data_IF_296767414512
#
_entry.id   IF_296767414512
#
_cell.length_a   1.000
_cell.length_b   1.000
_cell.length_c   1.000
_cell.angle_alpha   90.00
_cell.angle_beta   90.00
_cell.angle_gamma   90.00
#
_symmetry.space_group_name_H-M   'P 1'
#
loop_
_entity.id
_entity.type
_entity.pdbx_description
1 polymer ?
#
# COMPACT_ATOMS: atom_id res chain seq x y z
N UNK A 1 -29.52 -13.54 60.95
CA UNK A 1 -28.28 -12.93 61.03
C UNK A 1 -27.16 -13.15 59.67
N UNK A 2 -28.00 -13.68 59.00
CA UNK A 2 -26.92 -14.19 58.13
C UNK A 2 -27.29 -13.33 56.36
N UNK A 3 -28.07 -12.94 56.73
CA UNK A 3 -28.42 -12.24 55.03
C UNK A 3 -28.22 -10.89 55.05
N UNK A 4 -27.72 -10.35 55.79
CA UNK A 4 -27.15 -8.31 55.47
C UNK A 4 -25.06 -8.56 55.35
N UNK A 5 -24.86 -9.71 55.86
CA UNK A 5 -23.35 -9.88 55.62
C UNK A 5 -22.70 -10.61 53.94
N UNK A 6 -23.98 -11.11 53.89
CA UNK A 6 -23.92 -11.42 52.03
C UNK A 6 -24.14 -10.03 51.16
N UNK A 7 -25.06 -9.40 51.87
CA UNK A 7 -25.16 -7.88 50.87
C UNK A 7 -23.87 -7.10 50.61
N UNK A 8 -23.22 -6.79 52.45
CA UNK A 8 -22.01 -6.01 52.41
C UNK A 8 -20.81 -6.77 51.61
N UNK A 9 -20.51 -8.40 51.40
CA UNK A 9 -19.71 -8.81 50.56
C UNK A 9 -19.55 -8.45 49.08
N UNK A 10 -21.01 -8.61 48.29
CA UNK A 10 -21.72 -8.64 47.08
C UNK A 10 -21.26 -7.21 46.82
N UNK A 11 -21.49 -5.95 47.70
CA UNK A 11 -21.02 -4.46 47.19
C UNK A 11 -19.24 -4.00 46.99
N UNK A 12 -18.81 -4.69 48.12
CA UNK A 12 -17.27 -4.45 48.05
C UNK A 12 -16.47 -5.19 46.91
N UNK A 13 -17.20 -6.12 46.17
CA UNK A 13 -17.16 -6.59 44.76
C UNK A 13 -17.18 -5.78 43.34
N UNK A 14 -17.80 -4.50 43.52
CA UNK A 14 -18.38 -3.60 42.60
C UNK A 14 -17.25 -2.61 42.95
N UNK A 15 -16.07 -1.94 43.63
CA UNK A 15 -15.35 -1.27 43.67
C UNK A 15 -13.90 -1.46 43.20
N UNK A 16 -13.65 -2.20 42.47
CA UNK A 16 -12.03 -2.29 41.92
C UNK A 16 -12.42 -1.66 40.44
N UNK A 17 -12.73 -0.42 40.56
CA UNK A 17 -11.96 -0.32 39.34
C UNK A 17 -10.65 0.29 39.21
N UNK A 18 -10.14 -0.93 38.21
CA UNK A 18 -8.80 -0.63 38.02
C UNK A 18 -8.95 0.66 37.98
N UNK A 19 -8.40 1.65 38.34
CA UNK A 19 -7.65 3.11 38.45
C UNK A 19 -6.58 2.50 36.95
N UNK A 20 -6.98 2.96 35.85
CA UNK A 20 -5.95 3.15 34.51
C UNK A 20 -4.85 4.10 34.86
N UNK A 21 -3.74 3.60 35.52
CA UNK A 21 -2.88 4.38 35.61
C UNK A 21 -2.56 5.69 34.17
N UNK A 22 -3.03 7.00 34.78
CA UNK A 22 -2.89 8.15 33.60
C UNK A 22 -1.92 9.30 33.95
N UNK A 23 -0.85 9.14 33.01
CA UNK A 23 0.40 9.91 33.18
C UNK A 23 1.25 9.87 31.59
N UNK A 24 1.76 11.09 31.54
CA UNK A 24 2.36 11.28 30.09
C UNK A 24 3.49 10.13 29.96
N UNK A 25 3.57 8.86 30.40
CA UNK A 25 4.36 8.24 30.19
C UNK A 25 4.12 6.88 30.03
N UNK A 26 2.38 7.00 30.72
CA UNK A 26 1.58 5.51 30.38
C UNK A 26 1.24 5.09 28.85
N UNK A 27 1.55 4.31 28.47
CA UNK A 27 1.11 3.76 27.36
C UNK A 27 -0.06 3.39 27.53
N UNK A 28 -0.60 3.81 26.13
CA UNK A 28 -2.11 3.69 26.05
C UNK A 28 -2.96 2.95 24.69
N UNK A 29 -1.81 3.36 23.76
CA UNK A 29 -1.99 2.96 22.57
C UNK A 29 -0.49 2.69 21.80
N UNK A 30 -0.73 1.72 20.98
CA UNK A 30 0.19 0.89 20.03
C UNK A 30 0.15 0.71 18.94
N UNK A 31 0.20 1.46 17.92
CA UNK A 31 -0.05 1.42 16.13
C UNK A 31 1.00 1.40 15.36
N UNK A 32 1.00 0.53 14.52
CA UNK A 32 1.31 0.38 13.06
C UNK A 32 1.94 2.03 12.22
N UNK A 33 3.16 2.49 11.54
CA UNK A 33 2.95 2.93 10.56
C UNK A 33 2.92 2.32 9.38
N UNK A 34 2.75 3.24 8.02
CA UNK A 34 2.61 2.42 7.17
C UNK A 34 3.61 1.65 6.88
N UNK A 35 2.94 0.21 6.37
CA UNK A 35 4.15 -0.49 5.60
C UNK A 35 5.04 -0.02 4.29
N UNK A 36 6.46 -0.12 4.62
CA UNK A 36 7.51 0.43 3.82
C UNK A 36 7.49 -0.12 2.47
N UNK A 37 6.37 -1.17 2.41
CA UNK A 37 6.33 -1.76 0.89
C UNK A 37 4.87 -3.16 1.48
N UNK A 38 4.09 -3.00 0.41
CA UNK A 38 2.87 -3.88 0.59
C UNK A 38 3.07 -5.85 0.50
N UNK A 39 4.14 -5.64 0.03
CA UNK A 39 4.57 -7.18 -0.29
C UNK A 39 6.09 -7.53 0.32
N UNK A 40 6.16 -8.87 0.27
CA UNK A 40 7.82 -9.07 0.60
C UNK A 40 8.37 -10.31 -0.54
N UNK A 41 9.30 -10.17 -1.01
CA UNK A 41 9.52 -11.79 -2.07
C UNK A 41 10.13 -12.79 -1.41
N UNK A 42 9.30 -13.63 -1.53
CA UNK A 42 9.70 -15.01 -0.99
C UNK A 42 11.49 -15.17 -1.18
N UNK A 43 11.71 -15.75 -0.08
CA UNK A 43 13.15 -15.88 0.42
C UNK A 43 14.10 -14.10 0.51
N UNK A 44 13.77 -13.06 0.48
CA UNK A 44 14.21 -11.66 0.76
C UNK A 44 13.60 -10.85 1.87
N UNK A 45 14.11 -9.90 2.25
CA UNK A 45 13.79 -9.54 3.28
C UNK A 45 13.12 -7.88 2.50
N UNK A 46 11.92 -7.63 3.77
CA UNK A 46 11.78 -6.19 3.26
C UNK A 46 12.07 -5.12 3.33
N UNK A 47 11.75 -4.56 2.14
CA UNK A 47 12.07 -3.34 1.67
C UNK A 47 11.22 -2.35 1.25
N UNK A 48 11.80 -1.09 1.16
CA UNK A 48 11.33 0.18 0.45
C UNK A 48 10.80 0.06 -1.06
N UNK A 49 9.72 1.51 -1.33
CA UNK A 49 9.89 1.10 -2.99
C UNK A 49 11.28 1.70 -3.73
N UNK A 50 12.17 1.79 -2.81
CA UNK A 50 13.55 2.20 -3.48
C UNK A 50 14.70 0.63 -3.67
N UNK A 51 14.36 0.09 -3.04
CA UNK A 51 14.82 -1.45 -2.89
C UNK A 51 15.87 -1.61 -1.46
N UNK A 52 15.78 -0.76 -0.86
CA UNK A 52 16.45 -0.21 0.38
C UNK A 52 15.95 -1.42 1.27
N UNK A 53 16.51 -2.29 2.27
CA UNK A 53 15.98 -3.04 3.16
C UNK A 53 15.29 -2.01 4.29
N UNK A 54 14.03 -2.17 4.85
CA UNK A 54 13.21 -1.26 5.66
C UNK A 54 12.28 -1.75 6.84
N UNK A 55 13.05 -1.90 7.90
CA UNK A 55 12.48 -2.48 9.53
C UNK A 55 10.91 -2.30 9.03
N UNK A 56 10.41 -2.48 9.97
CA UNK A 56 8.74 -2.50 10.33
C UNK A 56 8.90 -1.33 11.70
N UNK A 57 8.30 -0.30 11.60
CA UNK A 57 7.68 0.08 12.98
C UNK A 57 6.50 0.57 13.10
N UNK A 58 6.26 1.22 14.41
CA UNK A 58 5.48 0.88 15.38
C UNK A 58 5.37 2.18 16.01
N UNK A 59 4.69 2.91 16.70
CA UNK A 59 4.59 4.60 17.27
C UNK A 59 3.52 3.68 18.66
N UNK A 60 3.82 4.70 19.37
CA UNK A 60 3.08 4.24 21.10
C UNK A 60 2.55 5.53 21.44
N UNK A 61 1.39 5.51 21.94
CA UNK A 61 0.57 6.44 22.49
C UNK A 61 0.53 6.59 23.85
N UNK A 62 0.55 7.59 24.35
CA UNK A 62 -0.64 7.59 26.17
C UNK A 62 -1.73 8.33 25.87
N UNK A 63 -2.19 8.43 27.18
CA UNK A 63 -3.64 8.73 27.13
C UNK A 63 -4.27 10.36 26.58
N UNK A 64 -3.12 11.05 26.34
CA UNK A 64 -3.29 12.30 25.37
C UNK A 64 -2.97 12.18 23.99
N UNK A 65 -2.74 11.15 23.90
CA UNK A 65 -2.52 10.60 22.42
C UNK A 65 -0.97 11.58 21.98
N UNK A 66 -0.34 11.69 22.57
CA UNK A 66 1.19 12.18 22.08
C UNK A 66 2.22 10.55 22.39
N UNK A 67 3.12 10.96 21.14
CA UNK A 67 3.66 9.84 21.04
C UNK A 67 5.10 9.61 22.07
N UNK A 68 5.29 8.55 22.67
CA UNK A 68 6.13 8.30 23.49
C UNK A 68 7.32 7.75 22.88
N UNK A 69 9.04 8.32 22.80
CA UNK A 69 9.50 8.20 21.90
C UNK A 69 10.81 7.47 22.41
N UNK A 70 11.05 6.71 21.55
CA UNK A 70 11.98 5.20 22.06
C UNK A 70 11.53 4.47 23.03
N UNK A 71 10.16 3.88 23.24
CA UNK A 71 9.51 3.07 23.71
C UNK A 71 9.88 2.15 23.08
N UNK A 72 10.24 0.65 24.17
CA UNK A 72 11.16 -0.68 23.98
C UNK A 72 9.94 -1.26 23.04
N UNK A 73 9.89 -1.06 21.84
CA UNK A 73 8.61 -1.83 20.41
C UNK A 73 8.98 -3.35 20.82
N UNK A 74 8.69 -4.33 20.76
CA UNK A 74 9.00 -5.38 20.12
C UNK A 74 7.87 -6.43 19.17
N UNK A 75 8.49 -6.73 17.96
CA UNK A 75 7.64 -7.39 17.09
C UNK A 75 7.61 -8.90 16.43
N UNK A 76 6.82 -9.45 16.45
CA UNK A 76 6.72 -10.92 16.39
C UNK A 76 5.65 -11.21 15.19
N UNK A 77 6.00 -12.21 14.42
CA UNK A 77 5.18 -12.87 12.66
C UNK A 77 4.12 -13.96 13.74
N UNK A 78 2.95 -13.43 13.70
CA UNK A 78 1.77 -14.80 14.22
C UNK A 78 2.05 -16.14 13.51
N UNK A 79 2.41 -16.15 11.84
CA UNK A 79 2.82 -17.54 10.89
C UNK A 79 4.53 -17.35 10.81
N UNK A 80 4.85 -18.59 10.78
CA UNK A 80 5.91 -19.24 10.14
C UNK A 80 6.35 -18.92 8.80
N UNK A 81 5.74 -18.21 8.10
CA UNK A 81 6.05 -17.82 6.55
C UNK A 81 7.32 -16.40 6.35
N UNK A 82 7.07 -16.40 7.68
CA UNK A 82 8.16 -14.98 7.94
C UNK A 82 8.93 -15.37 9.49
N UNK A 83 10.17 -14.86 8.89
CA UNK A 83 11.05 -14.22 10.36
C UNK A 83 11.25 -12.77 10.53
N UNK A 84 10.35 -12.31 11.57
CA UNK A 84 10.56 -11.19 12.48
C UNK A 84 11.87 -10.60 13.24
N UNK A 85 12.79 -9.95 13.43
CA UNK A 85 14.11 -9.36 14.31
C UNK A 85 13.02 -8.85 15.06
N UNK A 86 12.80 -9.35 16.47
CA UNK A 86 12.10 -8.53 17.69
C UNK A 86 12.48 -7.12 18.15
N UNK A 87 13.74 -6.43 17.76
CA UNK A 87 14.25 -5.88 18.58
C UNK A 87 14.08 -4.67 17.08
N UNK A 88 14.44 -4.89 15.54
CA UNK A 88 15.01 -4.23 14.87
C UNK A 88 13.72 -4.03 14.28
N UNK A 89 12.79 -5.03 13.95
CA UNK A 89 11.63 -4.91 13.00
C UNK A 89 11.69 -5.36 11.83
N UNK A 90 13.47 -6.07 11.44
CA UNK A 90 13.28 -6.12 10.03
C UNK A 90 12.82 -7.98 10.04
N UNK A 91 12.47 -7.58 8.43
CA UNK A 91 11.36 -9.19 8.24
C UNK A 91 11.97 -9.81 7.21
N UNK A 92 12.23 -11.09 7.42
CA UNK A 92 12.89 -12.00 6.11
C UNK A 92 11.68 -13.28 5.56
N UNK A 93 11.46 -13.14 4.59
CA UNK A 93 10.34 -14.07 4.21
C UNK A 93 10.87 -15.26 4.15
N UNK A 94 10.12 -16.48 4.15
CA UNK A 94 10.65 -17.56 3.67
C UNK A 94 10.19 -18.04 2.70
N UNK A 95 10.91 -19.28 1.69
CA UNK A 95 10.94 -19.77 0.19
C UNK A 95 9.38 -19.79 -0.22
N UNK A 96 7.96 -19.95 0.93
CA UNK A 96 6.84 -19.76 0.29
C UNK A 96 6.36 -18.86 -0.23
N UNK A 97 6.05 -18.73 -1.29
CA UNK A 97 5.41 -17.78 -2.24
C UNK A 97 4.04 -18.12 -2.31
N UNK A 98 2.70 -17.04 -2.81
CA UNK A 98 1.17 -16.58 -2.72
C UNK A 98 0.77 -17.05 -1.85
N UNK A 99 1.68 -16.71 -0.07
CA UNK A 99 0.99 -16.64 1.02
C UNK A 99 1.10 -15.39 1.98
N UNK A 100 0.07 -14.98 2.86
CA UNK A 100 0.33 -13.87 3.62
C UNK A 100 0.32 -14.27 5.02
N UNK A 101 1.10 -13.51 5.60
CA UNK A 101 1.62 -13.20 7.27
C UNK A 101 0.74 -12.10 7.64
N UNK A 102 0.51 -12.54 9.05
CA UNK A 102 -0.09 -11.27 10.21
C UNK A 102 1.23 -10.67 10.89
N UNK A 103 1.71 -9.92 11.37
CA UNK A 103 2.39 -8.98 12.10
C UNK A 103 2.31 -8.16 13.05
N UNK A 104 2.32 -8.91 14.43
CA UNK A 104 2.38 -7.61 15.70
C UNK A 104 3.34 -6.49 16.34
N UNK A 105 3.16 -5.62 16.81
CA UNK A 105 3.87 -4.86 17.43
C UNK A 105 3.51 -5.23 19.19
N UNK A 106 4.17 -5.23 20.16
CA UNK A 106 3.64 -5.18 21.29
C UNK A 106 5.01 -4.41 22.48
N UNK A 107 4.27 -3.84 23.10
CA UNK A 107 4.78 -3.24 24.39
C UNK A 107 4.32 -3.68 25.51
N UNK A 108 5.27 -4.77 26.33
CA UNK A 108 4.54 -5.33 27.76
C UNK A 108 3.74 -6.35 27.34
N UNK A 109 2.29 -5.47 27.98
CA UNK A 109 1.13 -6.49 27.43
C UNK A 109 -0.09 -5.98 26.46
N UNK A 110 0.74 -4.65 26.34
CA UNK A 110 -0.25 -4.21 25.08
C UNK A 110 0.32 -4.47 23.81
N UNK A 111 -0.53 -4.76 22.98
CA UNK A 111 -0.42 -5.16 21.48
C UNK A 111 -1.19 -4.63 20.08
N UNK A 112 -0.51 -4.30 19.77
CA UNK A 112 -0.81 -3.54 17.64
C UNK A 112 -2.16 -4.80 17.16
N UNK A 113 -3.02 -3.58 16.84
CA UNK A 113 -3.64 -4.61 15.66
C UNK A 113 -3.04 -5.28 14.66
N UNK A 114 -3.18 -6.41 14.45
CA UNK A 114 -2.13 -7.23 12.74
C UNK A 114 -2.16 -6.49 11.80
N UNK A 115 -0.76 -6.42 11.26
CA UNK A 115 -0.61 -5.90 10.12
C UNK A 115 -0.31 -7.02 8.66
N UNK A 116 -1.26 -7.14 8.40
CA UNK A 116 -1.05 -8.02 6.99
C UNK A 116 0.32 -7.32 6.03
N UNK A 117 0.82 -8.47 5.81
CA UNK A 117 1.54 -8.49 4.95
C UNK A 117 1.87 -9.97 4.14
N UNK A 118 1.86 -9.45 2.54
CA UNK A 118 1.83 -10.29 1.66
C UNK A 118 3.31 -11.12 1.53
N UNK A 119 3.37 -12.32 1.21
CA UNK A 119 4.69 -12.86 0.74
C UNK A 119 4.35 -13.33 -0.90
N UNK A 120 5.23 -12.27 -2.24
CA UNK A 120 4.50 -13.07 -3.37
C UNK A 120 6.21 -13.63 -3.95
N UNK A 121 5.60 -13.82 -5.18
CA UNK A 121 6.87 -14.61 -6.07
C UNK A 121 7.86 -13.27 -6.43
N UNK A 122 8.89 -13.57 -6.69
CA UNK A 122 9.92 -12.59 -7.27
C UNK A 122 9.18 -12.05 -8.66
N UNK A 123 9.05 -10.62 -9.06
CA UNK A 123 8.60 -10.21 -9.78
C UNK A 123 9.26 -9.87 -11.23
N UNK A 124 10.01 -10.80 -12.01
CA UNK A 124 10.55 -10.53 -13.00
C UNK A 124 10.59 -9.46 -14.66
N UNK A 125 8.71 -9.44 -14.78
CA UNK A 125 8.47 -8.52 -15.97
C UNK A 125 7.15 -7.85 -15.63
N UNK A 126 7.09 -6.74 -16.57
CA UNK A 126 5.80 -5.96 -16.78
C UNK A 126 5.43 -5.97 -18.02
N UNK A 127 4.28 -5.82 -18.54
CA UNK A 127 4.06 -5.27 -19.64
C UNK A 127 2.40 -4.98 -19.64
N UNK A 128 1.90 -4.27 -20.84
CA UNK A 128 0.84 -3.52 -21.02
C UNK A 128 -0.59 -5.10 -20.72
N UNK A 129 -1.37 -4.75 -20.60
CA UNK A 129 -2.51 -5.42 -20.13
C UNK A 129 -3.85 -4.17 -20.78
N UNK A 130 -4.27 -5.35 -21.19
CA UNK A 130 -5.56 -5.09 -22.03
C UNK A 130 -5.53 -4.07 -22.77
N UNK A 131 -6.67 -3.45 -23.92
CA UNK A 131 -6.15 -2.68 -24.56
C UNK A 131 -6.31 -0.89 -24.35
N UNK A 132 -5.92 -0.20 -25.34
CA UNK A 132 -6.26 1.54 -24.90
C UNK A 132 -7.38 2.35 -25.53
N UNK A 133 -8.38 2.22 -25.44
CA UNK A 133 -9.40 3.03 -26.02
C UNK A 133 -9.30 4.73 -26.02
N UNK A 134 -9.40 5.02 -27.07
CA UNK A 134 -9.70 6.59 -27.80
C UNK A 134 -10.20 7.39 -26.68
N UNK A 135 -9.73 8.60 -25.75
CA UNK A 135 -10.31 9.43 -24.91
C UNK A 135 -10.74 10.39 -25.74
N UNK A 136 -12.05 10.60 -26.00
CA UNK A 136 -13.57 11.69 -26.28
C UNK A 136 -13.00 12.77 -25.13
N UNK A 137 -12.93 14.09 -25.81
CA UNK A 137 -12.66 14.99 -24.79
C UNK A 137 -13.75 15.98 -25.05
N UNK A 138 -14.28 16.95 -24.01
CA UNK A 138 -15.04 17.97 -24.24
C UNK A 138 -14.41 19.09 -23.93
N UNK A 139 -14.30 20.36 -24.36
CA UNK A 139 -13.88 21.17 -23.85
C UNK A 139 -14.96 22.01 -22.67
N UNK A 140 -16.40 22.10 -22.91
CA UNK A 140 -17.43 22.83 -22.12
C UNK A 140 -17.51 21.54 -21.21
N UNK A 141 -17.60 20.28 -20.94
CA UNK A 141 -17.93 19.33 -20.17
C UNK A 141 -16.59 18.57 -19.84
N UNK A 142 -16.11 18.64 -18.97
CA UNK A 142 -14.88 18.36 -18.80
C UNK A 142 -15.31 17.61 -17.59
N UNK A 143 -16.12 16.68 -17.10
CA UNK A 143 -16.35 15.94 -16.11
C UNK A 143 -16.09 14.51 -16.88
N UNK A 144 -16.07 14.40 -17.82
CA UNK A 144 -16.44 13.10 -18.57
C UNK A 144 -15.10 12.77 -19.64
N UNK A 145 -14.07 13.90 -19.40
CA UNK A 145 -12.87 13.49 -19.51
C UNK A 145 -11.52 12.66 -18.94
N UNK A 146 -12.64 12.14 -18.63
CA UNK A 146 -11.41 10.51 -18.36
C UNK A 146 -11.49 9.56 -18.82
N UNK A 147 -10.11 8.90 -19.08
CA UNK A 147 -9.77 7.61 -19.85
C UNK A 147 -10.32 6.49 -19.56
N UNK A 148 -10.40 5.22 -19.93
CA UNK A 148 -10.69 3.90 -19.69
C UNK A 148 -9.08 3.60 -18.75
N UNK A 149 -9.15 2.39 -18.24
CA UNK A 149 -8.18 1.80 -17.50
C UNK A 149 -6.67 1.51 -18.39
N UNK A 150 -5.10 2.43 -18.02
CA UNK A 150 -4.41 2.07 -18.53
C UNK A 150 -3.63 1.17 -17.39
N UNK A 151 -3.65 -0.10 -17.90
CA UNK A 151 -3.22 -1.12 -17.17
C UNK A 151 -1.69 -2.09 -16.88
N UNK A 152 -1.11 -2.07 -16.59
CA UNK A 152 -0.03 -3.07 -17.02
C UNK A 152 -0.16 -4.43 -15.81
N UNK A 153 0.43 -5.47 -16.54
CA UNK A 153 0.32 -6.78 -15.59
C UNK A 153 2.07 -7.09 -14.98
N UNK A 154 2.08 -7.24 -13.84
CA UNK A 154 3.34 -7.64 -13.23
C UNK A 154 3.24 -9.09 -13.28
N UNK A 155 4.50 -9.71 -13.71
CA UNK A 155 4.52 -11.42 -13.78
C UNK A 155 5.60 -11.76 -13.08
N UNK A 156 5.64 -12.67 -12.65
CA UNK A 156 7.18 -13.77 -12.33
C UNK A 156 6.56 -15.14 -13.66
N UNK A 157 8.25 -15.62 -13.73
CA UNK A 157 9.12 -16.49 -14.25
C UNK A 157 8.80 -17.46 -13.49
N UNK A 158 8.05 -18.73 -13.25
CA UNK A 158 8.29 -20.20 -12.53
C UNK A 158 8.49 -21.19 -14.15
N UNK A 159 9.68 -21.71 -13.66
CA UNK A 159 9.65 -22.50 -14.76
C UNK A 159 9.69 -22.08 -16.01
N UNK A 160 8.64 -22.84 -16.91
CA UNK A 160 8.35 -22.20 -18.38
C UNK A 160 7.14 -21.54 -18.19
N UNK A 161 6.57 -21.41 -17.34
CA UNK A 161 5.48 -20.11 -17.19
C UNK A 161 5.94 -19.21 -16.76
N UNK A 162 4.51 -17.99 -16.46
CA UNK A 162 4.47 -16.75 -15.71
C UNK A 162 2.94 -16.74 -14.68
N UNK A 163 3.68 -16.42 -13.69
CA UNK A 163 2.49 -16.48 -12.41
C UNK A 163 2.16 -14.68 -11.97
N UNK A 164 1.07 -14.35 -11.93
CA UNK A 164 0.86 -12.98 -11.58
C UNK A 164 1.74 -12.59 -10.01
N UNK A 165 2.02 -11.57 -9.96
CA UNK A 165 2.66 -11.10 -8.65
C UNK A 165 1.68 -9.85 -8.09
N UNK A 166 0.59 -10.03 -7.49
CA UNK A 166 0.27 -9.34 -6.54
C UNK A 166 0.52 -8.76 -5.50
N UNK A 167 -0.04 -7.39 -5.00
CA UNK A 167 0.45 -6.37 -3.94
C UNK A 167 1.18 -5.71 -4.39
N UNK A 168 2.16 -5.86 -5.65
CA UNK A 168 3.14 -4.86 -6.33
C UNK A 168 3.18 -3.61 -6.28
N UNK A 169 3.43 -2.80 -5.73
CA UNK A 169 3.72 -0.60 -6.32
C UNK A 169 4.00 -1.11 -8.29
N UNK A 170 3.37 -0.74 -8.52
CA UNK A 170 3.17 0.05 -10.08
C UNK A 170 3.33 2.20 -10.04
N UNK A 171 4.06 2.56 -10.60
CA UNK A 171 4.10 3.91 -10.46
C UNK A 171 3.99 4.42 -11.95
N UNK A 172 3.19 5.34 -12.51
CA UNK A 172 3.00 6.16 -13.43
C UNK A 172 3.09 7.19 -13.34
N UNK A 173 3.58 7.46 -14.26
CA UNK A 173 4.07 9.33 -14.73
C UNK A 173 3.54 9.59 -15.77
N UNK A 174 3.13 10.88 -16.51
CA UNK A 174 3.28 11.70 -17.48
C UNK A 174 4.12 11.95 -18.03
N UNK A 175 4.96 11.48 -19.16
CA UNK A 175 5.33 11.65 -20.03
C UNK A 175 5.00 12.99 -21.28
N UNK A 176 4.09 12.74 -21.48
CA UNK A 176 3.40 14.07 -22.67
C UNK A 176 1.80 14.02 -22.60
N UNK A 177 1.53 15.34 -21.89
CA UNK A 177 2.30 16.56 -21.65
C UNK A 177 2.63 15.86 -20.18
N UNK A 178 3.90 17.11 -20.30
CA UNK A 178 4.82 16.43 -18.88
C UNK A 178 3.63 17.84 -17.75
N UNK A 179 3.23 18.61 -17.92
CA UNK A 179 2.82 19.42 -17.13
C UNK A 179 1.52 18.82 -16.80
N UNK A 180 1.18 19.49 -15.16
CA UNK A 180 0.02 18.20 -14.50
C UNK A 180 -1.34 19.09 -14.98
N UNK A 181 -1.28 20.73 -15.26
CA UNK A 181 -2.29 21.19 -15.86
C UNK A 181 -3.08 21.07 -16.84
N UNK A 182 -2.30 20.25 -17.81
CA UNK A 182 -3.40 19.86 -19.30
C UNK A 182 -3.78 18.14 -18.73
N UNK A 183 -3.27 17.18 -18.16
CA UNK A 183 -3.69 16.03 -17.98
C UNK A 183 -3.11 15.88 -16.34
N UNK A 184 -3.47 14.96 -15.72
CA UNK A 184 -3.34 14.14 -14.59
C UNK A 184 -3.70 12.55 -14.59
N UNK A 185 -2.91 12.36 -13.67
CA UNK A 185 -3.31 10.41 -13.66
C UNK A 185 -4.06 10.46 -12.25
N UNK A 186 -4.94 9.68 -12.46
CA UNK A 186 -6.02 9.83 -11.12
C UNK A 186 -6.32 8.31 -10.55
N UNK A 187 -6.62 8.14 -9.79
CA UNK A 187 -7.36 6.52 -9.43
C UNK A 187 -8.39 6.65 -9.52
N UNK A 188 -8.93 5.28 -9.42
CA UNK A 188 -10.78 5.04 -10.06
C UNK A 188 -11.66 6.24 -9.08
N UNK A 189 -11.43 6.40 -7.94
CA UNK A 189 -11.90 7.48 -7.42
C UNK A 189 -11.52 8.93 -7.51
N UNK A 190 -10.70 9.31 -8.62
CA UNK A 190 -10.87 10.65 -9.12
C UNK A 190 -9.75 11.63 -8.79
N UNK A 191 -9.40 10.77 -7.41
CA UNK A 191 -8.04 11.61 -6.86
C UNK A 191 -6.89 11.53 -7.92
N UNK A 192 -6.15 12.46 -7.54
CA UNK A 192 -4.73 12.51 -8.27
C UNK A 192 -4.00 11.08 -7.20
N UNK A 193 -3.34 10.35 -8.02
CA UNK A 193 -2.32 9.53 -8.04
C UNK A 193 -1.82 8.58 -8.83
N UNK A 194 -0.27 8.73 -8.70
CA UNK A 194 0.60 8.52 -9.54
C UNK A 194 1.17 6.76 -9.30
N UNK A 195 0.71 6.20 -8.29
CA UNK A 195 1.20 4.95 -7.64
C UNK A 195 -0.35 4.10 -7.91
N UNK A 196 0.08 2.86 -7.93
CA UNK A 196 -1.17 1.72 -8.02
C UNK A 196 -0.58 0.21 -7.10
N UNK A 197 -1.48 -0.76 -6.72
CA UNK A 197 -0.68 -2.20 -6.13
C UNK A 197 -1.21 -2.74 -6.78
N UNK A 198 -1.11 -3.85 -7.44
CA UNK A 198 -1.33 -5.02 -8.50
C UNK A 198 -2.45 -5.89 -7.68
N UNK A 199 -3.35 -6.35 -8.36
CA UNK A 199 -4.11 -7.16 -7.97
C UNK A 199 -3.86 -8.49 -7.82
N UNK A 200 -5.00 -9.33 -7.42
CA UNK A 200 -4.68 -11.02 -7.29
C UNK A 200 -3.57 -11.73 -8.49
N UNK A 201 -4.70 -10.44 -9.81
CA UNK A 201 -4.21 -11.34 -11.34
C UNK A 201 -3.01 -10.58 -12.09
N UNK A 202 -2.27 -9.80 -10.77
CA UNK A 202 -1.09 -9.33 -11.12
C UNK A 202 -1.00 -7.55 -11.97
N UNK A 203 -2.42 -6.99 -11.91
CA UNK A 203 -3.31 -6.09 -12.85
C UNK A 203 -2.76 -4.71 -11.81
N UNK A 204 -2.19 -3.40 -12.38
CA UNK A 204 -2.31 -2.19 -11.78
C UNK A 204 -2.89 -1.63 -12.89
N UNK A 205 -3.50 -0.13 -12.80
CA UNK A 205 -4.05 0.46 -13.35
C UNK A 205 -4.31 2.11 -13.22
N UNK A 206 -4.22 2.69 -13.61
CA UNK A 206 -4.61 4.64 -13.50
C UNK A 206 -5.12 4.69 -14.92
N UNK A 207 -6.06 5.64 -14.55
CA UNK A 207 -6.62 6.42 -15.81
C UNK A 207 -6.13 8.34 -15.74
N UNK A 208 -6.41 8.14 -17.14
CA UNK A 208 -6.00 10.09 -17.31
C UNK A 208 -7.52 10.95 -17.58
N UNK A 209 -6.88 11.88 -16.48
CA UNK A 209 -7.83 12.99 -16.48
C UNK A 209 -7.36 14.13 -17.49
N UNK A 210 -8.13 14.65 -18.65
CA UNK A 210 -7.78 15.77 -19.40
C UNK A 210 -8.35 17.25 -18.92
N UNK A 211 -7.81 18.17 -18.96
CA UNK A 211 -8.15 19.25 -18.86
C UNK A 211 -7.85 20.64 -20.09
N UNK A 212 -8.52 20.53 -20.79
CA UNK A 212 -8.52 20.99 -22.29
C UNK A 212 -8.62 22.77 -21.83
N UNK A 213 -8.84 23.21 -21.34
CA UNK A 213 -8.76 24.55 -21.28
C UNK A 213 -7.55 25.32 -21.25
N UNK A 214 -7.21 25.97 -22.41
CA UNK A 214 -6.38 26.51 -22.32
C UNK A 214 -5.31 25.50 -23.62
N UNK A 215 -6.30 24.32 -24.00
CA UNK A 215 -4.97 23.90 -25.50
C UNK A 215 -5.33 24.25 -26.29
N UNK A 216 -4.60 25.16 -26.78
CA UNK A 216 -4.45 25.54 -28.41
C UNK A 216 -4.12 24.45 -29.46
N UNK A 217 -3.55 23.30 -28.97
CA UNK A 217 -3.50 22.42 -29.76
C UNK A 217 -4.13 21.29 -28.64
N UNK A 218 -4.91 20.15 -29.00
CA UNK A 218 -4.56 19.25 -28.52
C UNK A 218 -3.41 18.07 -29.06
N UNK A 219 -2.25 17.35 -28.61
CA UNK A 219 -1.52 16.80 -29.30
C UNK A 219 -2.50 15.34 -29.32
N UNK A 220 -2.13 14.73 -30.42
CA UNK A 220 -3.53 13.13 -30.64
C UNK A 220 -3.30 12.23 -29.73
N UNK A 221 -2.47 12.17 -28.89
CA UNK A 221 -2.25 11.33 -27.82
C UNK A 221 -1.75 11.98 -26.71
N UNK A 222 -1.97 10.71 -25.24
CA UNK A 222 -1.07 11.26 -23.91
C UNK A 222 -0.28 9.78 -23.89
N UNK A 223 1.11 10.22 -23.26
CA UNK A 223 2.15 9.23 -23.20
C UNK A 223 2.06 9.19 -21.29
N UNK A 224 1.85 7.81 -20.89
CA UNK A 224 1.90 7.44 -19.38
C UNK A 224 3.42 6.38 -19.64
N UNK A 225 3.96 6.47 -18.81
CA UNK A 225 5.21 5.39 -18.15
C UNK A 225 4.89 4.75 -16.72
N UNK A 226 4.50 3.73 -17.18
CA UNK A 226 4.26 2.66 -15.63
C UNK A 226 5.92 1.93 -15.83
N UNK A 227 6.01 2.55 -14.46
CA UNK A 227 7.03 1.85 -13.64
C UNK A 227 7.07 0.88 -12.90
N UNK A 228 8.33 -0.16 -12.65
CA UNK A 228 8.29 -1.38 -11.95
C UNK A 228 9.82 -1.58 -11.44
N UNK A 229 9.89 -1.61 -10.32
CA UNK A 229 11.13 -1.92 -9.69
C UNK A 229 10.97 -2.84 -8.59
N UNK A 230 12.32 -3.61 -8.74
CA UNK A 230 12.70 -4.66 -7.31
C UNK A 230 13.93 -4.24 -7.03
N UNK A 231 14.70 -4.57 -5.67
CA UNK A 231 15.18 -3.66 -4.97
C UNK A 231 16.33 -2.76 -6.28
N UNK A 232 15.52 -1.92 -6.23
CA UNK A 232 16.11 -0.48 -7.40
C UNK A 232 16.47 -0.54 -8.47
N UNK A 233 16.33 -1.74 -8.91
CA UNK A 233 16.28 -1.96 -10.40
C UNK A 233 15.00 -2.09 -10.94
N UNK A 234 15.02 -1.74 -12.65
CA UNK A 234 13.81 -2.30 -13.47
C UNK A 234 13.72 -3.24 -13.57
N UNK A 235 12.65 -3.69 -13.96
CA UNK A 235 11.92 -5.04 -14.38
C UNK A 235 12.27 -5.37 -15.78
N UNK A 236 12.68 -6.26 -16.26
CA UNK A 236 12.14 -6.19 -17.93
C UNK A 236 10.66 -6.10 -18.30
N UNK A 237 10.74 -4.85 -19.38
CA UNK A 237 9.66 -4.60 -19.72
C UNK A 237 9.39 -3.15 -19.21
N UNK A 238 10.04 -2.78 -17.75
CA UNK A 238 9.63 -0.96 -17.44
C UNK A 238 10.84 -0.23 -18.24
N UNK A 239 10.54 0.77 -18.33
CA UNK A 239 8.44 1.35 -18.17
C UNK A 239 8.21 0.86 -19.57
N UNK A 240 7.03 0.32 -19.07
CA UNK A 240 5.87 0.71 -20.24
C UNK A 240 5.22 1.88 -20.64
N UNK A 241 5.55 1.94 -21.79
CA UNK A 241 5.04 3.22 -22.39
C UNK A 241 3.64 2.79 -22.67
N UNK A 242 2.50 3.35 -22.58
CA UNK A 242 1.15 3.35 -22.37
C UNK A 242 0.56 4.91 -23.54
N UNK A 243 -0.01 4.78 -24.27
CA UNK A 243 -0.38 5.46 -25.14
C UNK A 243 -1.90 5.51 -25.82
N UNK A 244 -2.36 6.64 -24.83
CA UNK A 244 -3.59 7.07 -25.10
C UNK A 244 -3.99 8.14 -25.81
N UNK A 245 -4.29 7.86 -27.16
CA UNK A 245 -5.07 8.33 -28.16
C UNK A 245 -6.37 9.21 -27.81
N UNK A 246 -6.36 10.51 -28.16
CA UNK A 246 -7.03 11.66 -27.57
C UNK A 246 -7.96 12.29 -29.11
N UNK A 247 -9.43 12.68 -28.94
CA UNK A 247 -10.12 13.23 -29.92
C UNK A 247 -10.84 14.20 -29.24
N UNK A 248 -11.53 15.02 -29.91
CA UNK A 248 -12.30 15.96 -29.70
C UNK A 248 -13.55 15.22 -29.52
N UNK A 249 -14.83 15.32 -28.59
CA UNK A 249 -16.34 14.55 -28.63
C UNK A 249 -17.12 15.41 -30.24
N UNK A 250 -17.62 14.89 -31.09
CA UNK A 250 -18.00 15.24 -31.76
C UNK A 250 -19.41 15.59 -30.93
N UNK A 251 -20.35 16.86 -31.36
CA UNK A 251 -21.55 17.14 -30.54
C UNK A 251 -22.56 16.41 -30.80
#
# INVERSE_FOLDING_TARGET
MNRAVAVLAACALMLACTDIETGPNVVTSLEFEALPFPAIVAGDTLRDINGIVAPLRALVFNSDNVEIAGAPIRYAGLESVVTVDSVTGIVVAGAKADTATRIVAFIGALQSAPLRLSVVPRPDSVARSGTIDTLKYSVSDTTQNVSGDLAVRVSSRVGTGTVPVRDWIVTFTLQTPADSIRARIVGENGRNSGADTTSTAGIAARKVRLFPAGLTSVRDSVVVLARVRYRGAELSGSPVRLVLPVQPRVP
#
